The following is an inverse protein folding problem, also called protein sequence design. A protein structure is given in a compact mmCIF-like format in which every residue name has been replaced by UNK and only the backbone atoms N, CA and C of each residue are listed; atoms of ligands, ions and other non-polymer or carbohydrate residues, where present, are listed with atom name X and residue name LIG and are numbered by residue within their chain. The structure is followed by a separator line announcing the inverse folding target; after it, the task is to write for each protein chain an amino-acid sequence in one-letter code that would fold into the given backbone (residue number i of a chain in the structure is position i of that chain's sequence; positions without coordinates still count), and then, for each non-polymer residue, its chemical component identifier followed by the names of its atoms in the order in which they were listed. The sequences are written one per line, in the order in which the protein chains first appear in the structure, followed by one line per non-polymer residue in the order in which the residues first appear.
data_IF_984110687374
#
_entry.id   IF_984110687374
#
_cell.length_a   1.000
_cell.length_b   1.000
_cell.length_c   1.000
_cell.angle_alpha   90.00
_cell.angle_beta   90.00
_cell.angle_gamma   90.00
#
_symmetry.space_group_name_H-M   'P 1'
#
loop_
_entity.id
_entity.type
_entity.pdbx_description
1 polymer ?
#
# COMPACT_ATOMS: atom_id res chain seq x y z
N UNK A 1 -13.76 -36.70 -23.14
CA UNK A 1 -13.12 -35.84 -21.95
C UNK A 1 -13.78 -34.59 -22.19
N UNK A 2 -14.64 -34.32 -21.04
CA UNK A 2 -15.76 -33.60 -21.81
C UNK A 2 -15.13 -31.60 -21.68
N UNK A 3 -15.38 -31.40 -22.83
CA UNK A 3 -14.91 -29.64 -22.85
C UNK A 3 -15.51 -28.78 -22.35
N UNK A 4 -16.38 -29.21 -21.62
CA UNK A 4 -17.27 -27.75 -20.25
C UNK A 4 -16.11 -28.25 -19.41
N UNK A 5 -16.01 -29.40 -18.46
CA UNK A 5 -15.07 -29.89 -17.13
C UNK A 5 -13.67 -28.68 -18.05
N UNK A 6 -13.00 -29.40 -18.74
CA UNK A 6 -11.54 -28.41 -18.85
C UNK A 6 -11.86 -27.02 -18.59
N UNK A 7 -13.27 -26.27 -19.71
CA UNK A 7 -13.28 -24.57 -19.47
C UNK A 7 -13.03 -24.38 -17.86
N UNK A 8 -13.81 -25.14 -17.06
CA UNK A 8 -14.65 -24.78 -15.69
C UNK A 8 -13.15 -24.70 -15.07
N UNK A 9 -11.58 -25.97 -15.58
CA UNK A 9 -10.54 -26.28 -14.88
C UNK A 9 -9.72 -25.18 -15.02
N UNK A 10 -9.68 -24.38 -16.43
CA UNK A 10 -8.95 -23.18 -16.79
C UNK A 10 -9.51 -21.97 -16.42
N UNK A 11 -10.56 -21.86 -15.87
CA UNK A 11 -11.14 -20.41 -15.21
C UNK A 11 -11.09 -20.61 -13.88
N UNK A 12 -10.83 -21.71 -12.98
CA UNK A 12 -10.21 -21.99 -11.26
C UNK A 12 -8.85 -21.75 -11.68
N UNK A 13 -7.75 -22.05 -12.84
CA UNK A 13 -6.37 -21.66 -12.79
C UNK A 13 -6.16 -20.13 -12.73
N UNK A 14 -7.11 -19.73 -13.60
CA UNK A 14 -6.56 -18.07 -13.74
C UNK A 14 -7.08 -17.36 -12.43
N UNK A 15 -7.80 -18.17 -11.95
CA UNK A 15 -8.76 -17.02 -10.49
C UNK A 15 -7.42 -17.33 -9.83
N UNK A 16 -6.78 -18.64 -9.81
CA UNK A 16 -6.13 -18.76 -8.61
C UNK A 16 -4.78 -17.55 -8.95
N UNK A 17 -4.39 -17.73 -10.23
CA UNK A 17 -3.17 -16.91 -10.65
C UNK A 17 -3.52 -15.63 -10.27
N UNK A 18 -4.54 -15.40 -10.55
CA UNK A 18 -5.01 -13.45 -9.92
C UNK A 18 -4.95 -13.37 -8.40
N UNK A 19 -5.26 -14.44 -7.82
CA UNK A 19 -5.24 -14.24 -6.03
C UNK A 19 -3.97 -13.86 -5.73
N UNK A 20 -2.93 -15.04 -6.21
CA UNK A 20 -1.63 -15.32 -5.89
C UNK A 20 -1.07 -13.68 -6.44
N UNK A 21 -1.30 -13.05 -7.55
CA UNK A 21 -0.82 -12.23 -7.87
C UNK A 21 -1.08 -10.81 -7.18
N UNK A 22 -2.17 -10.82 -6.68
CA UNK A 22 -2.90 -9.73 -5.49
C UNK A 22 -2.00 -10.48 -4.19
N UNK A 23 -1.61 -11.45 -3.80
CA UNK A 23 -0.98 -11.81 -2.63
C UNK A 23 0.54 -10.98 -2.86
N UNK A 24 1.00 -10.93 -3.73
CA UNK A 24 2.47 -10.65 -3.96
C UNK A 24 2.38 -9.48 -4.02
N UNK A 25 1.54 -8.46 -5.04
CA UNK A 25 1.56 -7.41 -4.69
C UNK A 25 1.09 -6.77 -3.39
N UNK A 26 0.11 -7.04 -2.41
CA UNK A 26 -0.29 -6.42 -1.31
C UNK A 26 1.27 -6.90 -0.15
N UNK A 27 2.05 -7.92 -0.55
CA UNK A 27 2.85 -7.85 0.12
C UNK A 27 4.65 -7.25 0.33
N UNK A 28 4.29 -6.96 -1.20
CA UNK A 28 5.30 -5.36 -2.00
C UNK A 28 4.91 -4.46 -1.32
N UNK A 29 3.70 -3.88 -0.90
CA UNK A 29 3.02 -2.57 -0.63
C UNK A 29 3.18 -2.53 0.76
N UNK A 30 2.70 -3.97 1.50
CA UNK A 30 3.49 -3.68 2.77
C UNK A 30 4.92 -3.30 3.28
N UNK A 31 6.19 -3.79 2.85
CA UNK A 31 7.15 -3.61 2.48
C UNK A 31 7.83 -2.41 2.01
N UNK A 32 7.16 -1.88 1.40
CA UNK A 32 7.76 -0.47 0.89
C UNK A 32 6.79 0.36 1.82
N UNK A 33 5.48 0.53 2.24
CA UNK A 33 4.93 1.43 3.31
C UNK A 33 5.82 0.86 4.32
N UNK A 34 6.54 0.37 4.98
CA UNK A 34 7.38 -0.14 6.13
C UNK A 34 8.68 0.89 6.06
N UNK A 35 9.03 0.61 4.91
CA UNK A 35 10.32 1.38 4.97
C UNK A 35 10.36 3.01 4.45
N UNK A 36 9.32 3.42 4.17
CA UNK A 36 8.74 4.83 3.70
C UNK A 36 8.29 5.74 5.43
N UNK A 37 7.86 4.90 6.34
CA UNK A 37 7.08 5.22 7.51
C UNK A 37 7.92 4.78 8.61
N UNK A 38 8.70 5.81 9.34
CA UNK A 38 9.24 5.91 10.12
C UNK A 38 8.86 4.93 11.23
N UNK A 39 10.28 4.23 12.16
CA UNK A 39 9.93 3.03 13.30
C UNK A 39 9.16 1.87 12.94
N UNK A 40 8.45 1.29 11.65
CA UNK A 40 7.67 0.49 10.93
C UNK A 40 8.77 -0.64 11.03
N UNK A 41 10.17 -1.07 11.02
CA UNK A 41 10.73 -2.08 10.69
C UNK A 41 10.61 -2.95 11.06
N UNK A 42 10.29 -3.21 12.26
CA UNK A 42 9.52 -4.65 13.18
C UNK A 42 8.06 -4.30 13.65
N UNK A 43 7.13 -3.26 13.13
CA UNK A 43 5.88 -3.08 13.81
C UNK A 43 5.09 -4.39 12.73
N UNK A 44 3.86 -4.45 13.76
CA UNK A 44 2.79 -5.51 13.23
C UNK A 44 2.16 -4.02 12.20
N UNK A 45 1.49 -5.26 11.79
CA UNK A 45 0.31 -4.60 10.14
C UNK A 45 -0.80 -3.57 10.86
N UNK A 46 -0.96 -3.58 12.24
CA UNK A 46 -2.16 -2.49 12.87
C UNK A 46 -1.46 -1.15 12.86
N UNK A 47 0.13 -1.57 13.90
CA UNK A 47 0.75 -0.03 14.94
C UNK A 47 1.44 0.49 13.37
N UNK A 48 1.97 -0.24 11.92
CA UNK A 48 2.13 0.33 10.99
C UNK A 48 0.96 1.25 9.70
N UNK A 49 -0.26 1.00 10.21
CA UNK A 49 -1.17 1.34 9.66
C UNK A 49 -1.47 3.01 10.33
N UNK A 50 -1.54 2.41 11.39
CA UNK A 50 -1.68 3.33 12.89
C UNK A 50 -0.66 4.99 12.54
N UNK A 51 0.45 4.73 12.57
CA UNK A 51 1.90 5.36 12.56
C UNK A 51 1.63 5.83 10.95
N UNK A 52 1.55 5.10 9.91
CA UNK A 52 1.15 5.84 8.07
C UNK A 52 0.42 7.10 8.64
N UNK A 53 -0.88 6.75 9.43
CA UNK A 53 -1.75 7.94 9.57
C UNK A 53 -1.26 9.28 9.97
N UNK A 54 -0.68 9.10 11.49
CA UNK A 54 0.02 9.75 12.11
C UNK A 54 1.42 10.58 11.02
N UNK A 55 2.01 9.88 10.20
CA UNK A 55 2.72 10.46 9.35
C UNK A 55 2.20 10.77 8.38
N UNK A 56 0.92 10.87 7.89
CA UNK A 56 0.28 11.61 6.91
C UNK A 56 -0.40 13.10 7.31
N UNK A 57 -0.91 12.82 8.75
CA UNK A 57 -0.92 13.93 9.54
C UNK A 57 0.09 15.26 9.78
N UNK A 58 1.08 14.73 9.57
CA UNK A 58 2.36 15.59 10.15
C UNK A 58 3.17 15.74 9.16
N UNK A 59 2.74 15.16 7.84
CA UNK A 59 3.17 15.69 6.57
C UNK A 59 2.51 16.87 5.94
N UNK A 60 1.02 16.54 6.46
CA UNK A 60 0.21 17.48 5.71
C UNK A 60 0.52 18.79 6.50
N UNK A 61 0.78 19.03 7.76
CA UNK A 61 0.81 19.95 8.49
C UNK A 61 2.36 20.91 8.11
N UNK A 62 3.08 20.03 7.61
CA UNK A 62 4.38 20.68 7.33
C UNK A 62 4.31 21.16 5.74
N UNK A 63 3.43 20.60 5.00
CA UNK A 63 3.00 21.18 3.41
C UNK A 63 2.40 22.54 3.64
N UNK A 64 1.52 22.41 4.79
CA UNK A 64 0.86 23.85 4.95
C UNK A 64 1.56 25.19 5.22
N UNK A 65 2.27 24.24 6.35
CA UNK A 65 3.28 25.87 6.74
C UNK A 65 4.14 26.34 5.71
N UNK A 66 5.04 24.75 4.89
CA UNK A 66 6.31 25.62 4.29
C UNK A 66 5.14 26.15 3.01
N UNK A 67 3.90 26.06 2.74
CA UNK A 67 3.22 26.93 1.71
C UNK A 67 2.68 27.93 2.29
N UNK A 68 2.30 28.40 3.84
CA UNK A 68 2.45 29.77 4.05
C UNK A 68 3.41 30.42 4.31
N UNK A 69 4.57 29.65 4.22
CA UNK A 69 6.28 30.35 4.31
C UNK A 69 6.42 30.90 2.76
N UNK A 70 5.87 29.89 1.76
CA UNK A 70 6.50 30.67 0.38
C UNK A 70 5.31 31.69 0.30
N UNK A 71 4.29 31.77 0.22
CA UNK A 71 3.45 32.93 0.51
C UNK A 71 3.62 34.31 0.67
N UNK A 72 4.41 34.08 2.09
CA UNK A 72 4.59 35.26 2.71
C UNK A 72 6.33 35.79 2.31
N UNK A 73 6.73 34.79 1.83
CA UNK A 73 8.49 35.15 0.76
C UNK A 73 8.24 35.42 -0.06
N UNK A 74 7.18 35.21 -1.03
CA UNK A 74 6.45 35.48 -2.39
C UNK A 74 7.80 34.33 -3.28
N UNK A 75 7.80 33.01 -3.28
CA UNK A 75 8.64 32.18 -3.77
C UNK A 75 7.35 31.42 -4.12
#
# INVERSE_FOLDING_TARGET
MNQRTQRTRMYRLVLRKKVKLVKVSMHRNLCTLRRIVPGCEEADLETMFQRSIEHIIKLKSLVYALRSLANSYGV
#
